data_IF_385819985849
#
_entry.id   IF_385819985849
#
_cell.length_a   1.000
_cell.length_b   1.000
_cell.length_c   1.000
_cell.angle_alpha   90.00
_cell.angle_beta   90.00
_cell.angle_gamma   90.00
#
_symmetry.space_group_name_H-M   'P 1'
#
loop_
_entity.id
_entity.type
_entity.pdbx_description
1 polymer ?
#
# COMPACT_ATOMS: atom_id res chain seq x y z
N UNK A 1 -17.07 -4.56 -1.67
CA UNK A 1 -16.89 -3.94 0.20
C UNK A 1 -16.49 -2.30 -0.40
N UNK A 2 -17.63 -1.35 -0.03
CA UNK A 2 -17.34 -0.06 -0.15
C UNK A 2 -15.71 0.27 0.46
N UNK A 3 -15.14 0.96 -0.24
CA UNK A 3 -13.82 1.86 -0.01
C UNK A 3 -14.46 2.99 0.94
N UNK A 4 -13.35 2.80 1.65
CA UNK A 4 -13.55 4.36 2.84
C UNK A 4 -13.30 5.83 2.04
N UNK A 5 -13.66 6.53 3.02
CA UNK A 5 -12.60 7.76 2.12
C UNK A 5 -11.48 7.99 2.50
N UNK A 6 -10.79 7.24 3.55
CA UNK A 6 -9.80 7.35 3.68
C UNK A 6 -8.59 6.65 2.82
N UNK A 7 -9.01 5.90 1.74
CA UNK A 7 -8.53 4.56 0.79
C UNK A 7 -8.69 5.78 -0.72
N UNK A 8 -9.57 6.58 -0.61
CA UNK A 8 -10.28 7.87 -1.68
C UNK A 8 -9.51 8.65 -1.89
N UNK A 9 -8.87 9.19 -0.72
CA UNK A 9 -7.81 10.73 0.04
C UNK A 9 -6.45 10.47 -0.76
N UNK A 10 -6.27 8.66 -0.01
CA UNK A 10 -4.62 8.65 -0.61
C UNK A 10 -4.98 8.35 -1.83
N UNK A 11 -5.71 7.77 -3.01
CA UNK A 11 -5.23 7.32 -4.10
C UNK A 11 -5.29 8.66 -4.65
N UNK A 12 -6.05 9.82 -4.09
CA UNK A 12 -6.32 10.96 -4.62
C UNK A 12 -4.94 11.94 -4.96
N UNK A 13 -4.42 11.64 -3.22
CA UNK A 13 -3.45 12.15 -3.23
C UNK A 13 -1.88 11.54 -3.81
N UNK A 14 -1.93 10.07 -4.27
CA UNK A 14 -0.74 9.86 -5.30
C UNK A 14 -0.86 10.70 -6.23
N UNK A 15 -2.36 10.46 -6.79
CA UNK A 15 -2.15 11.25 -8.46
C UNK A 15 -1.85 12.38 -8.41
N UNK A 16 -2.49 13.42 -7.04
CA UNK A 16 -1.56 14.39 -7.07
C UNK A 16 -0.32 14.73 -7.37
N UNK A 17 0.38 13.77 -7.06
CA UNK A 17 1.80 13.90 -6.74
C UNK A 17 2.79 13.15 -8.15
N UNK A 18 1.51 12.78 -8.98
CA UNK A 18 2.06 12.18 -10.29
C UNK A 18 2.56 10.63 -10.49
N UNK A 19 1.74 10.26 -9.65
CA UNK A 19 1.64 8.42 -9.42
C UNK A 19 0.43 8.12 -10.29
N UNK A 20 0.85 7.65 -10.79
CA UNK A 20 -0.21 6.71 -11.60
C UNK A 20 -0.69 5.74 -11.00
N UNK A 21 -2.28 5.01 -10.81
CA UNK A 21 -2.31 3.87 -9.52
C UNK A 21 -2.31 2.99 -10.77
N UNK A 22 -1.56 1.82 -10.56
CA UNK A 22 -1.87 0.92 -11.74
C UNK A 22 -2.70 -0.19 -11.23
N UNK A 23 -2.80 -0.83 -9.73
CA UNK A 23 -3.38 -1.41 -9.40
C UNK A 23 -4.01 -0.93 -7.82
N UNK A 24 -5.49 -1.67 -7.95
CA UNK A 24 -6.36 -1.30 -6.81
C UNK A 24 -7.42 -2.26 -6.79
N UNK A 25 -7.24 -3.30 -5.75
CA UNK A 25 -5.93 -3.56 -5.12
C UNK A 25 -4.82 -4.29 -5.82
N UNK A 26 -3.68 -4.59 -5.29
CA UNK A 26 -2.40 -4.85 -5.90
C UNK A 26 -1.82 -6.37 -5.16
N UNK A 27 -2.64 -7.46 -5.98
CA UNK A 27 -2.37 -8.79 -5.72
C UNK A 27 -1.23 -9.46 -5.37
N UNK A 28 -0.55 -10.43 -4.86
CA UNK A 28 0.19 -10.61 -4.63
C UNK A 28 -0.03 -12.36 -4.48
N UNK A 29 0.38 -13.38 -5.74
CA UNK A 29 0.27 -14.19 -5.84
C UNK A 29 1.69 -15.40 -5.56
N UNK A 30 1.66 -16.14 -4.29
CA UNK A 30 3.17 -16.97 -4.26
C UNK A 30 2.07 -18.11 -3.45
N UNK A 31 2.54 -19.13 -4.24
CA UNK A 31 2.61 -20.53 -3.64
C UNK A 31 1.05 -20.65 -4.40
N UNK A 32 0.29 -22.05 -4.33
CA UNK A 32 -0.43 -22.53 -5.32
C UNK A 32 -1.88 -22.04 -4.95
N UNK A 33 -2.22 -21.59 -3.30
CA UNK A 33 -3.35 -21.29 -2.52
C UNK A 33 -3.30 -19.91 -1.75
N UNK A 34 -1.81 -19.44 -2.06
CA UNK A 34 -1.84 -18.48 -0.97
C UNK A 34 -1.19 -16.90 -1.97
N UNK A 35 -1.95 -16.02 -1.32
CA UNK A 35 -2.15 -14.82 -1.93
C UNK A 35 -2.38 -13.27 -1.08
N UNK A 36 -2.09 -12.66 -1.54
CA UNK A 36 -2.22 -11.21 -0.66
C UNK A 36 -2.68 -10.32 -0.68
N UNK A 37 -3.37 -9.19 -0.75
CA UNK A 37 -3.65 -7.97 -1.36
C UNK A 37 -3.61 -6.91 -0.45
N UNK A 38 -2.71 -6.04 -1.38
CA UNK A 38 -2.03 -4.49 -0.42
C UNK A 38 -3.32 -3.61 -1.47
N UNK A 39 -3.67 -2.81 -0.49
CA UNK A 39 -5.30 -1.87 -0.92
C UNK A 39 -4.64 -0.47 -2.35
N UNK A 40 -3.11 -0.67 -2.76
CA UNK A 40 -2.83 0.10 -3.85
C UNK A 40 -1.37 -0.55 -4.63
N UNK A 41 -1.49 -0.17 -5.85
CA UNK A 41 -0.04 -0.39 -6.18
C UNK A 41 -0.03 1.13 -7.64
N UNK A 42 1.22 2.04 -7.21
CA UNK A 42 1.49 2.57 -8.12
C UNK A 42 2.38 2.55 -8.74
N UNK A 43 2.74 3.42 -10.04
CA UNK A 43 4.14 3.95 -10.23
C UNK A 43 4.47 5.11 -10.52
N UNK A 44 5.65 5.59 -11.04
CA UNK A 44 5.98 7.19 -10.89
C UNK A 44 6.95 6.49 -12.32
N UNK A 45 6.81 7.53 -13.40
CA UNK A 45 7.61 7.72 -14.88
C UNK A 45 8.88 8.45 -14.18
N UNK A 46 10.32 8.63 -14.44
CA UNK A 46 10.97 9.76 -13.98
C UNK A 46 11.68 10.32 -15.36
N UNK A 47 11.58 10.90 -15.94
CA UNK A 47 12.09 11.80 -17.27
C UNK A 47 12.15 10.80 -18.67
N UNK A 48 12.88 10.93 -19.34
CA UNK A 48 12.46 10.46 -21.00
C UNK A 48 13.14 8.94 -20.73
N UNK A 49 13.58 8.65 -20.13
CA UNK A 49 14.44 7.34 -20.12
C UNK A 49 13.63 5.53 -19.35
N UNK A 50 11.92 6.43 -18.92
CA UNK A 50 11.57 5.63 -18.25
C UNK A 50 11.54 4.81 -17.62
N UNK A 51 12.98 5.14 -16.33
CA UNK A 51 13.15 4.41 -15.48
C UNK A 51 12.29 5.19 -14.34
N UNK A 52 11.14 4.62 -13.61
CA UNK A 52 10.32 4.95 -12.71
C UNK A 52 10.78 4.01 -11.25
N UNK A 53 9.74 4.49 -10.35
CA UNK A 53 9.60 3.89 -9.13
C UNK A 53 7.90 3.18 -9.54
N UNK A 54 8.22 2.26 -8.80
CA UNK A 54 7.36 1.11 -8.22
C UNK A 54 6.70 1.16 -6.78
N UNK A 55 5.77 1.55 -6.25
CA UNK A 55 5.16 1.48 -5.46
C UNK A 55 3.95 0.46 -4.83
N UNK A 56 3.96 0.04 -3.46
CA UNK A 56 2.55 -0.39 -3.59
C UNK A 56 2.39 0.23 -1.80
N UNK A 57 1.21 0.56 -1.53
CA UNK A 57 0.52 1.09 -0.50
C UNK A 57 -0.47 0.50 0.24
N UNK A 58 0.09 0.15 1.38
CA UNK A 58 -0.91 -0.43 2.82
C UNK A 58 -1.58 0.33 3.48
N UNK A 59 -3.22 0.88 3.30
CA UNK A 59 -3.83 1.42 3.70
C UNK A 59 -4.53 1.21 5.02
N UNK A 60 -4.42 2.15 5.99
CA UNK A 60 -4.82 1.77 7.48
C UNK A 60 -5.67 2.89 7.99
N UNK A 61 -6.62 3.02 8.36
CA UNK A 61 -7.67 4.39 9.20
C UNK A 61 -7.44 4.27 10.51
N UNK A 62 -7.19 3.28 11.28
CA UNK A 62 -7.32 3.09 12.56
C UNK A 62 -8.60 4.09 13.40
N UNK A 63 -9.67 3.46 12.37
CA UNK A 63 -10.57 4.06 13.07
C UNK A 63 -11.49 3.51 14.61
N UNK A 64 -10.70 2.59 15.05
CA UNK A 64 -11.34 1.68 16.13
C UNK A 64 -10.77 1.79 17.18
N UNK A 65 -11.23 1.59 18.51
CA UNK A 65 -11.36 2.17 19.83
C UNK A 65 -9.97 1.51 20.18
N UNK A 66 -9.19 0.42 19.87
CA UNK A 66 -8.09 0.10 20.35
C UNK A 66 -7.04 0.32 18.85
N UNK A 67 -6.47 1.86 18.96
CA UNK A 67 -5.52 2.16 18.15
C UNK A 67 -4.32 1.20 18.05
N UNK A 68 -3.71 1.21 19.48
CA UNK A 68 -2.31 0.41 19.76
C UNK A 68 -2.83 -1.31 19.30
N UNK A 69 -3.56 -1.97 18.99
CA UNK A 69 -4.15 -3.34 18.74
C UNK A 69 -3.53 -3.04 17.14
N UNK A 70 -4.48 -2.11 16.46
CA UNK A 70 -5.04 -1.89 15.30
C UNK A 70 -3.34 -2.03 14.58
N UNK A 71 -2.59 -0.76 15.43
CA UNK A 71 -1.31 -0.25 14.53
C UNK A 71 -0.28 -1.89 14.97
N UNK A 72 -0.30 -2.79 15.68
CA UNK A 72 0.47 -4.31 15.70
C UNK A 72 0.18 -5.21 15.01
N UNK A 73 -1.64 -4.68 14.82
CA UNK A 73 -1.51 -6.04 13.64
C UNK A 73 -1.32 -5.13 12.21
N UNK A 74 -1.53 -4.46 11.75
CA UNK A 74 -1.03 -3.67 10.62
C UNK A 74 0.28 -3.52 10.30
N UNK A 75 1.41 -3.21 11.61
CA UNK A 75 2.90 -3.84 11.44
C UNK A 75 3.25 -5.19 10.74
N UNK A 76 2.35 -6.34 11.74
CA UNK A 76 3.09 -7.23 11.19
C UNK A 76 2.37 -8.08 9.88
N UNK A 77 1.10 -6.89 9.37
CA UNK A 77 1.03 -7.54 8.07
C UNK A 77 1.87 -6.44 6.88
N UNK A 78 1.69 -5.26 8.01
CA UNK A 78 3.51 -4.86 6.82
C UNK A 78 4.88 -5.59 6.37
N UNK A 79 5.15 -5.97 7.90
CA UNK A 79 6.09 -7.19 7.30
C UNK A 79 5.77 -7.98 6.99
N UNK A 80 4.70 -8.75 7.01
CA UNK A 80 4.39 -10.09 5.72
C UNK A 80 4.53 -9.59 4.19
N UNK A 81 3.84 -8.57 4.06
CA UNK A 81 4.18 -8.08 2.79
C UNK A 81 5.32 -7.72 2.27
N UNK A 82 6.12 -7.14 3.10
CA UNK A 82 7.33 -6.96 2.60
C UNK A 82 7.96 -8.31 2.30
N UNK A 83 7.75 -9.09 3.00
CA UNK A 83 8.82 -10.25 2.58
C UNK A 83 8.31 -10.77 1.23
N UNK A 84 7.22 -11.11 1.02
CA UNK A 84 6.37 -11.31 0.11
C UNK A 84 6.69 -10.44 -1.43
N UNK A 85 6.94 -9.24 -1.16
CA UNK A 85 7.29 -8.45 -2.17
C UNK A 85 9.28 -8.43 -2.23
N UNK A 86 9.45 -8.91 -1.15
CA UNK A 86 10.92 -8.80 -1.99
C UNK A 86 10.96 -10.24 -2.47
N UNK A 87 10.50 -10.99 -2.43
CA UNK A 87 10.41 -12.47 -3.01
C UNK A 87 9.95 -12.32 -4.56
N UNK A 88 8.91 -11.52 -4.91
CA UNK A 88 8.07 -11.05 -6.28
C UNK A 88 8.36 -10.27 -6.75
N UNK A 89 8.40 -9.17 -6.12
CA UNK A 89 8.81 -7.46 -6.66
C UNK A 89 10.20 -6.81 -6.48
N UNK A 90 11.24 -7.32 -5.89
CA UNK A 90 11.92 -6.33 -5.06
C UNK A 90 12.47 -4.91 -5.12
N UNK A 91 11.95 -4.26 -6.87
CA UNK A 91 11.76 -3.11 -6.37
C UNK A 91 10.90 -2.03 -6.28
N UNK A 92 9.91 -3.04 -5.87
CA UNK A 92 8.51 -2.08 -5.31
C UNK A 92 9.03 -2.13 -3.92
N UNK A 93 8.59 -0.31 -3.43
CA UNK A 93 8.76 -0.18 -2.12
C UNK A 93 7.43 -0.03 -1.34
N UNK A 94 7.27 -0.82 -0.45
CA UNK A 94 5.82 -0.88 -0.04
C UNK A 94 5.98 0.52 1.37
N UNK A 95 5.22 0.84 1.04
CA UNK A 95 4.74 2.06 2.23
C UNK A 95 3.08 1.54 3.01
N UNK A 96 3.29 2.58 4.27
CA UNK A 96 1.58 1.93 5.05
C UNK A 96 1.12 3.52 5.05
N UNK A 97 0.45 3.79 4.52
CA UNK A 97 -0.44 5.17 4.63
C UNK A 97 -1.41 4.58 5.55
N UNK A 98 -1.03 6.26 7.38
CA UNK A 98 -2.57 6.03 8.00
C UNK A 98 -2.32 7.80 7.98
N UNK A 99 -3.77 8.03 8.61
CA UNK A 99 -4.50 9.24 8.59
C UNK A 99 -3.35 10.68 9.67
N UNK A 100 -2.97 11.06 9.55
CA UNK A 100 -2.60 12.24 10.25
C UNK A 100 -2.30 11.96 11.57
N UNK A 101 -3.66 12.27 11.80
CA UNK A 101 -4.45 12.51 13.63
C UNK A 101 -3.81 10.66 14.11
N UNK A 102 -3.30 10.01 13.67
CA UNK A 102 -3.04 8.52 14.16
C UNK A 102 -1.38 8.56 14.91
N UNK A 103 -0.84 9.63 13.92
CA UNK A 103 0.82 9.72 14.72
C UNK A 103 0.52 10.58 15.82
N UNK A 104 -0.59 11.28 16.62
CA UNK A 104 -0.88 12.14 17.46
C UNK A 104 -1.16 11.52 18.87
#
# INVERSE_FOLDING_TARGET
VARDKFHNAVRRGLEKQSWQITHDPLRLEFGADDRLEVDLGAQQLLGAQRTGETIAVEIKSFLNDSAMLDFHLALGQFLNYRLVLERLDPNRILYLAIPESAYE
#
